data_IF_349007920564
#
_entry.id   IF_349007920564
#
_cell.length_a   1.000
_cell.length_b   1.000
_cell.length_c   1.000
_cell.angle_alpha   90.00
_cell.angle_beta   90.00
_cell.angle_gamma   90.00
#
_symmetry.space_group_name_H-M   'P 1'
#
loop_
_entity.id
_entity.type
_entity.pdbx_description
1 polymer ?
#
# COMPACT_ATOMS: atom_id res chain seq x y z
N UNK A 1 -20.87 2.79 -6.35
CA UNK A 1 -20.00 1.90 -6.06
C UNK A 1 -19.17 2.86 -5.27
N UNK A 2 -18.41 2.03 -4.42
CA UNK A 2 -17.58 2.77 -3.91
C UNK A 2 -16.13 3.14 -4.80
N UNK A 3 -15.15 4.08 -5.12
CA UNK A 3 -14.27 4.36 -6.21
C UNK A 3 -13.40 2.98 -5.99
N UNK A 4 -12.96 2.78 -4.79
CA UNK A 4 -12.03 1.35 -4.21
C UNK A 4 -12.64 0.40 -4.99
N UNK A 5 -13.61 -0.07 -4.94
CA UNK A 5 -14.24 -1.27 -5.61
C UNK A 5 -14.58 -1.58 -6.87
N UNK A 6 -14.11 -0.14 -8.05
CA UNK A 6 -14.51 0.18 -9.11
C UNK A 6 -13.19 -0.36 -9.88
N UNK A 7 -12.10 0.22 -8.95
CA UNK A 7 -10.46 0.12 -9.33
C UNK A 7 -9.64 -1.22 -8.66
N UNK A 8 -10.83 -2.25 -7.91
CA UNK A 8 -10.86 -3.60 -7.44
C UNK A 8 -10.91 -3.99 -9.01
N UNK A 9 -12.04 -3.71 -9.53
CA UNK A 9 -12.62 -5.00 -10.33
C UNK A 9 -11.85 -4.97 -11.30
N UNK A 10 -11.38 -3.58 -11.92
CA UNK A 10 -10.06 -3.16 -13.28
C UNK A 10 -9.30 -4.08 -12.63
N UNK A 11 -8.63 -4.37 -11.35
CA UNK A 11 -7.19 -5.23 -11.39
C UNK A 11 -7.83 -6.15 -11.55
N UNK A 12 -8.99 -6.84 -10.87
CA UNK A 12 -9.06 -8.28 -11.12
C UNK A 12 -9.23 -8.71 -12.76
N UNK A 13 -10.32 -7.95 -13.38
CA UNK A 13 -10.27 -7.59 -15.07
C UNK A 13 -9.16 -8.28 -15.28
N UNK A 14 -8.04 -7.34 -15.57
CA UNK A 14 -7.11 -7.44 -16.20
C UNK A 14 -6.08 -8.78 -15.60
N UNK A 15 -6.11 -9.08 -14.23
CA UNK A 15 -4.96 -10.36 -13.75
C UNK A 15 -6.09 -11.54 -14.48
N UNK A 16 -7.79 -11.53 -14.81
CA UNK A 16 -8.27 -13.00 -14.78
C UNK A 16 -8.21 -13.27 -16.28
N UNK A 17 -8.14 -11.62 -17.27
CA UNK A 17 -8.34 -11.86 -18.62
C UNK A 17 -6.66 -12.48 -19.24
N UNK A 18 -5.89 -12.47 -18.24
CA UNK A 18 -4.55 -13.30 -17.95
C UNK A 18 -4.55 -14.61 -18.07
N UNK A 19 -5.35 -15.24 -16.89
CA UNK A 19 -5.50 -16.46 -16.10
C UNK A 19 -4.63 -16.27 -14.92
N UNK A 20 -4.17 -14.96 -14.45
CA UNK A 20 -3.18 -14.74 -13.65
C UNK A 20 -3.53 -15.30 -12.49
N UNK A 21 -4.68 -15.24 -12.16
CA UNK A 21 -5.09 -15.30 -10.72
C UNK A 21 -4.49 -16.86 -10.11
N UNK A 22 -4.34 -18.11 -10.72
CA UNK A 22 -3.43 -19.35 -10.65
C UNK A 22 -2.03 -19.32 -10.06
N UNK A 23 -1.62 -17.98 -10.15
CA UNK A 23 0.10 -17.71 -9.62
C UNK A 23 -0.16 -16.58 -8.39
N UNK A 24 -1.17 -15.74 -8.47
CA UNK A 24 -1.63 -14.85 -7.24
C UNK A 24 -2.17 -15.74 -6.07
N UNK A 25 -1.14 -16.47 -5.16
CA UNK A 25 -2.05 -17.08 -4.10
C UNK A 25 -1.32 -15.87 -3.14
N UNK A 26 -2.07 -15.55 -1.87
CA UNK A 26 -1.47 -15.06 -0.80
C UNK A 26 0.04 -14.90 -0.47
N UNK A 27 0.84 -15.90 -0.51
CA UNK A 27 2.21 -15.63 -0.14
C UNK A 27 3.01 -15.37 -1.52
N UNK A 28 2.54 -15.51 -2.78
CA UNK A 28 3.36 -14.74 -3.57
C UNK A 28 2.96 -13.46 -4.35
N UNK A 29 1.45 -12.80 -3.98
CA UNK A 29 1.22 -11.83 -3.45
C UNK A 29 1.76 -10.96 -2.35
N UNK A 30 1.80 -11.39 -1.39
CA UNK A 30 2.80 -10.99 -0.12
C UNK A 30 4.27 -10.85 -0.46
N UNK A 31 4.92 -11.76 -1.15
CA UNK A 31 6.45 -11.54 -2.35
C UNK A 31 6.48 -10.20 -3.11
N UNK A 32 5.61 -10.51 -3.58
CA UNK A 32 5.40 -9.11 -4.92
C UNK A 32 5.27 -8.01 -3.85
N UNK A 33 4.19 -7.75 -3.38
CA UNK A 33 4.10 -6.31 -2.12
C UNK A 33 5.86 -6.24 -1.72
N UNK A 34 6.26 -6.76 -1.25
CA UNK A 34 7.39 -6.87 -1.13
C UNK A 34 8.98 -5.98 -1.67
N UNK A 35 8.62 -6.76 -2.76
CA UNK A 35 9.47 -6.59 -4.31
C UNK A 35 9.21 -5.08 -4.60
N UNK A 36 7.48 -4.79 -4.75
CA UNK A 36 7.63 -3.20 -5.10
C UNK A 36 8.17 -2.54 -4.29
N UNK A 37 7.93 -2.11 -3.02
CA UNK A 37 7.91 -1.52 -1.81
C UNK A 37 9.56 -1.47 -1.76
N UNK A 38 10.83 -2.24 -2.21
CA UNK A 38 11.35 -2.72 -2.30
C UNK A 38 12.37 -1.55 -3.21
N UNK A 39 11.61 -1.39 -4.78
CA UNK A 39 11.53 -0.63 -5.91
C UNK A 39 11.07 0.50 -5.51
N UNK A 40 10.47 0.99 -5.21
CA UNK A 40 9.91 2.40 -4.38
C UNK A 40 10.85 3.02 -3.51
N UNK A 41 11.60 2.06 -2.57
CA UNK A 41 12.38 1.90 -1.75
C UNK A 41 14.15 2.27 -2.54
N UNK A 42 14.09 1.85 -3.65
CA UNK A 42 15.12 2.02 -4.60
C UNK A 42 15.32 3.68 -5.06
N UNK A 43 14.12 4.36 -5.41
CA UNK A 43 13.77 5.72 -5.92
C UNK A 43 15.11 6.42 -5.08
N UNK A 44 14.66 6.39 -3.90
CA UNK A 44 15.42 6.92 -2.95
C UNK A 44 17.01 7.08 -2.52
N UNK A 45 17.36 5.44 -3.09
CA UNK A 45 18.84 5.16 -2.37
C UNK A 45 19.78 6.35 -3.43
N UNK A 46 20.57 6.44 -2.56
CA UNK A 46 21.70 7.38 -2.56
C UNK A 46 20.82 9.02 -3.05
N UNK A 47 19.87 9.51 -2.74
CA UNK A 47 19.61 10.52 -3.14
C UNK A 47 18.88 11.15 -1.93
N UNK A 48 18.31 12.46 -1.91
CA UNK A 48 17.50 13.39 -1.05
C UNK A 48 16.33 13.04 -1.66
N UNK A 49 14.84 13.19 -0.72
CA UNK A 49 13.80 13.15 -0.92
C UNK A 49 13.25 13.99 -2.10
N UNK A 50 14.01 15.62 -1.68
CA UNK A 50 13.01 16.72 -2.27
C UNK A 50 13.29 16.39 -3.93
N UNK A 51 15.08 15.45 -4.21
CA UNK A 51 15.33 15.47 -6.04
C UNK A 51 14.50 14.22 -6.24
N UNK A 52 14.43 13.25 -5.81
CA UNK A 52 13.50 12.07 -6.10
C UNK A 52 11.77 12.91 -6.54
N UNK A 53 11.12 13.80 -5.42
CA UNK A 53 10.14 14.14 -5.63
C UNK A 53 10.16 14.87 -6.37
N UNK A 54 10.83 15.87 -7.11
CA UNK A 54 10.68 16.70 -8.10
C UNK A 54 11.50 16.30 -9.72
N UNK A 55 11.92 15.12 -9.27
CA UNK A 55 11.98 14.45 -10.70
C UNK A 55 11.79 12.98 -11.41
N UNK A 56 11.58 12.61 -10.26
CA UNK A 56 10.85 11.11 -10.58
C UNK A 56 9.52 10.73 -10.10
N UNK A 57 8.60 11.77 -10.04
CA UNK A 57 7.20 11.81 -9.76
C UNK A 57 6.17 10.51 -10.67
N UNK A 58 6.70 10.39 -12.30
CA UNK A 58 5.89 9.19 -12.92
C UNK A 58 6.37 7.87 -12.33
N UNK A 59 7.89 7.91 -12.05
CA UNK A 59 8.29 6.43 -11.56
C UNK A 59 7.70 6.07 -10.06
N UNK A 60 8.05 7.11 -9.27
CA UNK A 60 7.51 7.10 -7.73
C UNK A 60 5.85 6.87 -7.75
N UNK A 61 4.99 7.42 -8.87
CA UNK A 61 3.15 6.82 -8.76
C UNK A 61 3.52 5.36 -9.49
N UNK A 62 3.89 4.92 -10.64
CA UNK A 62 4.35 3.33 -10.44
C UNK A 62 4.57 2.59 -9.46
N UNK A 63 5.46 3.13 -8.91
CA UNK A 63 6.11 1.60 -7.94
C UNK A 63 5.11 1.92 -6.80
N UNK A 64 4.72 3.19 -6.03
CA UNK A 64 3.49 3.27 -5.44
C UNK A 64 2.28 2.53 -5.74
N UNK A 65 1.86 2.48 -7.12
CA UNK A 65 0.68 2.06 -8.03
C UNK A 65 0.96 0.68 -7.67
N UNK A 66 2.21 -0.16 -8.61
CA UNK A 66 2.42 -1.50 -8.09
C UNK A 66 2.43 -2.42 -6.76
N UNK A 67 3.00 -1.49 -5.55
CA UNK A 67 2.72 -1.93 -4.48
C UNK A 67 0.72 -2.18 -3.70
N UNK A 68 0.38 -0.91 -4.49
CA UNK A 68 -0.87 -0.78 -3.95
C UNK A 68 -1.60 -2.09 -4.88
N UNK A 69 -1.26 -1.98 -5.78
CA UNK A 69 -2.34 -3.17 -6.41
C UNK A 69 -2.44 -4.89 -6.34
N UNK A 70 -1.32 -5.00 -5.47
CA UNK A 70 -0.36 -6.28 -5.04
C UNK A 70 -1.76 -6.32 -3.56
N UNK A 71 -1.95 -5.48 -3.24
CA UNK A 71 -1.99 -5.21 -2.00
C UNK A 71 -3.72 -4.87 -2.20
N UNK A 72 -4.25 -5.27 -3.22
CA UNK A 72 -5.24 -4.73 -3.58
C UNK A 72 -6.02 -6.23 -3.74
N UNK A 73 -4.90 -7.19 -5.07
CA UNK A 73 -5.40 -8.35 -5.00
C UNK A 73 -5.24 -9.32 -4.14
N UNK A 74 -4.35 -8.86 -2.53
CA UNK A 74 -4.45 -9.64 -1.59
C UNK A 74 -5.75 -9.56 -0.66
N UNK A 75 -6.15 -8.43 -0.74
CA UNK A 75 -7.36 -8.20 0.04
C UNK A 75 -8.42 -8.93 -0.22
N UNK A 76 -8.52 -8.87 -1.86
CA UNK A 76 -9.81 -9.61 -2.85
C UNK A 76 -9.31 -11.00 -2.43
N UNK A 77 -7.97 -11.75 -2.33
CA UNK A 77 -8.10 -12.88 -1.87
C UNK A 77 -8.60 -13.48 -0.34
N UNK A 78 -8.25 -12.79 0.46
CA UNK A 78 -9.11 -12.87 1.60
C UNK A 78 -10.29 -12.31 2.11
N UNK A 79 -11.17 -11.68 0.99
CA UNK A 79 -12.11 -11.80 1.06
C UNK A 79 -12.53 -10.05 2.45
N UNK A 80 -11.23 -9.51 1.91
CA UNK A 80 -11.04 -8.18 2.65
C UNK A 80 -11.65 -6.75 1.96
N UNK A 81 -12.52 -6.19 2.49
CA UNK A 81 -13.03 -4.71 3.04
C UNK A 81 -11.45 -3.85 2.99
N UNK A 82 -11.17 -3.07 1.52
CA UNK A 82 -9.99 -2.52 2.44
C UNK A 82 -10.40 -1.11 3.10
N UNK A 83 -11.07 -0.15 2.85
CA UNK A 83 -12.05 1.22 3.50
C UNK A 83 -12.05 0.49 5.24
N UNK A 84 -12.45 -1.21 4.99
CA UNK A 84 -12.80 -1.04 6.75
C UNK A 84 -11.43 -1.18 7.05
N UNK A 85 -10.90 -2.45 6.43
CA UNK A 85 -9.42 -2.69 7.48
C UNK A 85 -8.99 -1.26 7.72
N UNK A 86 -8.70 -0.14 6.53
CA UNK A 86 -7.95 1.09 6.80
C UNK A 86 -8.80 1.82 8.09
N UNK A 87 -9.81 1.81 8.20
CA UNK A 87 -10.85 2.39 9.29
C UNK A 87 -10.46 1.71 10.61
N UNK A 88 -10.34 0.67 10.47
CA UNK A 88 -10.57 -0.13 12.00
C UNK A 88 -9.02 0.19 12.42
N UNK A 89 -8.06 0.15 11.66
CA UNK A 89 -6.59 0.50 11.65
C UNK A 89 -6.38 2.05 12.22
N UNK A 90 -6.75 2.86 11.68
CA UNK A 90 -6.97 4.40 12.03
C UNK A 90 -7.81 3.96 13.23
N UNK A 91 -8.51 3.93 13.88
CA UNK A 91 -9.16 4.12 15.56
C UNK A 91 -7.83 3.56 16.24
N UNK A 92 -7.10 1.93 16.01
CA UNK A 92 -6.66 1.69 16.95
C UNK A 92 -5.19 2.61 16.78
N UNK A 93 -4.48 3.00 15.68
CA UNK A 93 -3.82 4.06 15.56
C UNK A 93 -3.66 5.26 16.40
N UNK A 94 -5.01 5.90 16.53
CA UNK A 94 -5.32 6.85 17.20
C UNK A 94 -5.34 6.85 18.93
N UNK A 95 -5.93 5.40 19.07
CA UNK A 95 -5.55 4.80 20.16
C UNK A 95 -4.06 4.96 21.25
N UNK A 96 -3.13 4.78 20.03
CA UNK A 96 -1.89 4.43 20.09
C UNK A 96 -1.00 5.65 20.28
N UNK A 97 -1.51 6.67 19.17
CA UNK A 97 -0.90 8.23 18.81
C UNK A 97 -1.97 8.93 19.30
N UNK A 98 -2.65 9.26 20.52
CA UNK A 98 -3.33 10.97 21.07
C UNK A 98 -2.79 11.68 20.34
N UNK A 99 -3.78 12.69 20.10
CA UNK A 99 -3.06 14.06 19.28
C UNK A 99 -2.12 15.01 20.57
N UNK A 100 -2.62 14.90 21.64
CA UNK A 100 -2.17 16.35 22.82
C UNK A 100 -0.72 15.39 23.07
N UNK A 101 -0.33 13.92 22.90
CA UNK A 101 1.09 13.49 23.05
C UNK A 101 2.15 13.06 22.05
N UNK A 102 1.42 13.28 20.65
CA UNK A 102 1.80 12.98 19.28
C UNK A 102 1.99 13.73 18.28
N UNK A 103 1.43 14.85 18.34
CA UNK A 103 1.62 16.10 17.79
C UNK A 103 3.27 16.66 17.37
N UNK A 104 3.17 16.85 16.49
CA UNK A 104 4.75 17.27 16.14
C UNK A 104 6.11 16.21 16.75
N UNK A 105 5.71 15.01 17.49
CA UNK A 105 6.50 14.19 17.89
C UNK A 105 6.69 13.10 17.37
N UNK A 106 7.81 12.33 16.70
CA UNK A 106 7.62 11.12 15.88
C UNK A 106 8.49 9.98 16.82
N UNK A 107 8.36 9.85 18.22
CA UNK A 107 8.20 8.96 19.30
C UNK A 107 7.45 8.30 19.06
N UNK A 108 7.86 6.79 18.91
CA UNK A 108 6.59 5.60 19.20
C UNK A 108 6.14 5.50 20.16
N UNK A 109 4.93 5.05 20.18
CA UNK A 109 4.05 5.05 21.37
C UNK A 109 4.25 4.60 22.54
N UNK A 110 5.03 3.55 22.79
CA UNK A 110 5.54 3.19 23.94
C UNK A 110 6.79 4.46 24.70
N UNK A 111 7.14 5.50 24.14
CA UNK A 111 8.29 6.84 24.52
C UNK A 111 7.28 8.04 24.50
N UNK A 112 5.91 7.56 24.37
CA UNK A 112 4.77 9.63 24.45
C UNK A 112 4.17 9.92 25.46
#
# INVERSE_FOLDING_TARGET
MNETHEVLKEINQFRDERNWRQFHNEKDLSLSISLEAAELLELFQWKTPEEVVQKKQERLAEELADVLIYSYMLADNLDFDINDIIRKKLVKNAEKYPVEKSKNNNSKYDEL
#
